data_IF_199861285032
#
_entry.id   IF_199861285032
#
_cell.length_a   1.000
_cell.length_b   1.000
_cell.length_c   1.000
_cell.angle_alpha   90.00
_cell.angle_beta   90.00
_cell.angle_gamma   90.00
#
_symmetry.space_group_name_H-M   'P 1'
#
loop_
_entity.id
_entity.type
_entity.pdbx_description
1 polymer ?
#
# COMPACT_ATOMS: atom_id res chain seq x y z
N UNK A 1 -14.05 9.87 18.41
CA UNK A 1 -12.64 10.11 18.72
C UNK A 1 -12.22 8.78 18.23
N UNK A 2 -10.91 8.49 17.44
CA UNK A 2 -9.86 7.28 16.99
C UNK A 2 -9.52 6.75 18.17
N UNK A 3 -9.63 6.16 19.14
CA UNK A 3 -8.57 5.48 20.06
C UNK A 3 -7.55 4.42 19.58
N UNK A 4 -6.03 5.06 19.70
CA UNK A 4 -4.98 4.19 19.23
C UNK A 4 -4.51 3.76 20.36
N UNK A 5 -4.96 2.77 20.34
CA UNK A 5 -4.47 1.66 21.60
C UNK A 5 -3.85 0.36 21.19
N UNK A 6 -2.53 -0.33 21.81
CA UNK A 6 -2.27 -1.76 21.49
C UNK A 6 -2.06 -2.41 22.78
N UNK A 7 -2.28 -3.62 22.58
CA UNK A 7 -2.15 -4.28 23.69
C UNK A 7 -0.63 -4.42 24.31
N UNK A 8 -0.39 -5.02 25.51
CA UNK A 8 0.78 -5.52 25.47
C UNK A 8 1.60 -6.58 24.98
N UNK A 9 0.56 -7.72 24.67
CA UNK A 9 1.27 -8.96 23.75
C UNK A 9 1.53 -8.60 22.41
N UNK A 10 0.63 -7.33 21.34
CA UNK A 10 1.03 -7.43 20.23
C UNK A 10 2.21 -6.39 20.26
N UNK A 11 2.46 -5.32 21.53
CA UNK A 11 3.93 -4.84 21.54
C UNK A 11 4.75 -6.05 21.45
N UNK A 12 5.03 -7.22 21.41
CA UNK A 12 5.93 -8.54 21.37
C UNK A 12 6.02 -8.57 20.00
N UNK A 13 4.54 -9.16 19.32
CA UNK A 13 4.71 -9.50 17.98
C UNK A 13 4.98 -8.39 16.77
N UNK A 14 4.46 -6.86 16.84
CA UNK A 14 5.25 -5.88 16.69
C UNK A 14 6.63 -5.17 16.44
N UNK A 15 7.21 -5.73 17.56
CA UNK A 15 8.41 -5.72 17.84
C UNK A 15 9.77 -6.93 16.87
N UNK A 16 9.47 -8.12 17.18
CA UNK A 16 9.53 -8.84 16.19
C UNK A 16 9.28 -8.69 14.86
N UNK A 17 8.41 -8.42 14.07
CA UNK A 17 8.21 -8.14 12.66
C UNK A 17 9.16 -6.79 12.40
N UNK A 18 9.07 -5.58 13.37
CA UNK A 18 10.07 -4.71 12.89
C UNK A 18 11.50 -4.96 12.77
N UNK A 19 12.01 -5.65 14.15
CA UNK A 19 13.45 -6.51 13.37
C UNK A 19 13.49 -7.39 12.44
N UNK A 20 12.36 -8.24 12.08
CA UNK A 20 12.54 -8.51 10.43
C UNK A 20 13.03 -8.26 9.55
N UNK A 21 11.70 -6.66 9.35
CA UNK A 21 11.85 -5.49 8.18
C UNK A 21 13.26 -4.63 8.04
N UNK A 22 13.82 -4.53 9.19
CA UNK A 22 14.82 -4.11 9.48
C UNK A 22 15.99 -5.22 9.08
N UNK A 23 16.05 -6.06 9.54
CA UNK A 23 17.03 -7.23 8.82
C UNK A 23 17.06 -7.72 7.26
N UNK A 24 15.95 -7.75 6.49
CA UNK A 24 15.60 -8.09 5.59
C UNK A 24 15.90 -6.40 4.43
N UNK A 25 16.03 -5.29 5.19
CA UNK A 25 16.48 -3.96 4.91
C UNK A 25 17.81 -3.98 4.64
N UNK A 26 18.85 -5.00 5.36
CA UNK A 26 20.56 -4.73 5.41
C UNK A 26 20.76 -5.58 4.34
N UNK A 27 19.72 -6.27 3.63
CA UNK A 27 20.57 -7.47 2.99
C UNK A 27 21.31 -6.82 1.61
N UNK A 28 22.41 -7.40 1.44
CA UNK A 28 22.98 -7.05 -0.15
C UNK A 28 22.09 -7.26 -0.88
N UNK A 29 21.31 -7.65 -1.12
CA UNK A 29 20.25 -7.98 -2.34
C UNK A 29 19.23 -6.39 -2.42
N UNK A 30 19.26 -5.96 -1.25
CA UNK A 30 18.31 -4.72 -1.32
C UNK A 30 19.23 -3.24 -1.98
N UNK A 31 20.82 -3.30 -1.28
CA UNK A 31 21.28 -2.32 -1.94
C UNK A 31 21.73 -2.40 -3.07
N UNK A 32 21.79 -3.81 -3.57
CA UNK A 32 22.03 -4.13 -5.20
C UNK A 32 20.62 -3.59 -6.05
N UNK A 33 19.34 -3.78 -5.26
CA UNK A 33 17.94 -3.24 -5.96
C UNK A 33 17.72 -1.82 -6.00
N UNK A 34 18.49 -1.13 -4.99
CA UNK A 34 18.46 0.09 -4.81
C UNK A 34 19.33 0.87 -5.70
N UNK A 35 20.21 0.47 -6.28
CA UNK A 35 21.70 0.83 -7.16
C UNK A 35 20.78 0.33 -7.85
N UNK A 36 20.10 -0.48 -8.69
CA UNK A 36 19.57 -0.95 -10.05
C UNK A 36 18.25 -0.06 -10.49
N UNK A 37 17.45 0.07 -8.93
CA UNK A 37 16.51 1.48 -9.80
C UNK A 37 16.67 2.40 -9.62
N UNK A 38 17.67 2.95 -9.47
CA UNK A 38 18.36 4.51 -9.54
C UNK A 38 18.74 4.30 -10.93
N UNK A 39 19.43 3.38 -11.15
CA UNK A 39 20.31 2.86 -12.16
C UNK A 39 18.92 3.45 -13.87
N UNK A 40 18.01 2.46 -13.36
CA UNK A 40 16.75 2.56 -14.33
C UNK A 40 16.09 3.58 -14.04
N UNK A 41 16.26 4.40 -13.57
CA UNK A 41 15.59 6.40 -13.29
C UNK A 41 16.25 7.05 -13.87
N UNK A 42 17.79 6.70 -14.01
CA UNK A 42 18.70 8.26 -15.01
C UNK A 42 19.23 7.39 -16.42
N UNK A 43 17.84 5.86 -17.34
CA UNK A 43 18.19 5.38 -18.43
C UNK A 43 19.44 4.81 -18.42
N UNK A 44 20.19 4.17 -17.60
CA UNK A 44 20.96 3.50 -17.39
C UNK A 44 20.60 1.94 -17.36
N UNK A 45 19.49 1.30 -17.14
CA UNK A 45 19.26 0.50 -16.50
C UNK A 45 19.92 -0.57 -17.51
N UNK A 46 19.82 -2.03 -16.51
CA UNK A 46 20.98 -3.34 -17.41
C UNK A 46 19.92 -4.46 -17.32
N UNK A 47 18.77 -4.05 -17.14
CA UNK A 47 17.63 -4.89 -17.00
C UNK A 47 16.11 -4.31 -16.49
N UNK A 48 14.90 -4.78 -17.17
CA UNK A 48 13.83 -4.64 -16.37
C UNK A 48 13.88 -4.58 -14.82
N UNK A 49 12.88 -3.78 -14.27
CA UNK A 49 12.66 -3.66 -12.83
C UNK A 49 11.27 -3.69 -12.75
N UNK A 50 11.30 -4.88 -11.76
CA UNK A 50 9.84 -5.81 -11.57
C UNK A 50 9.09 -5.28 -10.30
N UNK A 51 7.85 -4.42 -10.05
CA UNK A 51 7.01 -4.56 -8.88
C UNK A 51 5.98 -5.29 -9.10
N UNK A 52 5.39 -6.21 -8.08
CA UNK A 52 3.95 -6.79 -8.16
C UNK A 52 3.09 -5.89 -6.95
N UNK A 53 2.32 -5.43 -7.65
CA UNK A 53 1.03 -4.84 -6.57
C UNK A 53 0.74 -5.94 -6.23
N UNK A 54 0.56 -5.79 -4.67
CA UNK A 54 -0.11 -7.04 -4.05
C UNK A 54 -1.95 -6.87 -3.66
N UNK A 55 -2.02 -5.32 -4.08
CA UNK A 55 -3.35 -5.43 -3.34
C UNK A 55 -4.73 -5.87 -4.00
N UNK A 56 -4.75 -6.66 -4.40
CA UNK A 56 -5.93 -7.36 -5.14
C UNK A 56 -5.85 -8.95 -4.99
N UNK A 57 -4.63 -9.05 -4.53
CA UNK A 57 -4.76 -10.78 -3.71
C UNK A 57 -4.06 -10.68 -2.76
N UNK A 58 -4.05 -9.95 -1.97
CA UNK A 58 -2.97 -9.73 -0.46
C UNK A 58 -4.18 -10.68 0.45
N UNK A 59 -5.03 -11.31 0.28
CA UNK A 59 -5.32 -11.75 1.27
C UNK A 59 -5.09 -13.52 1.24
N UNK A 60 -4.42 -14.14 -0.57
CA UNK A 60 -4.02 -14.96 -0.86
C UNK A 60 -2.57 -15.27 -0.20
N UNK A 61 -2.00 -14.14 -0.15
CA UNK A 61 -0.44 -14.25 0.08
C UNK A 61 0.05 -13.60 1.68
N UNK A 62 -1.18 -13.23 2.47
CA UNK A 62 -0.92 -12.68 3.60
C UNK A 62 -1.24 -13.67 5.01
N UNK A 63 -0.29 -14.27 6.01
CA UNK A 63 0.02 -14.79 7.00
C UNK A 63 -1.35 -14.84 7.75
N UNK A 64 -2.09 -15.73 8.99
CA UNK A 64 -2.77 -14.64 9.72
C UNK A 64 -2.28 -13.66 10.42
N UNK A 65 -2.84 -13.10 10.62
CA UNK A 65 -2.64 -12.04 11.84
C UNK A 65 -2.95 -12.32 13.13
N UNK A 66 -1.59 -11.81 14.03
CA UNK A 66 -1.67 -12.58 15.26
C UNK A 66 -1.92 -11.14 16.58
N UNK A 67 -1.93 -10.14 16.50
CA UNK A 67 -2.45 -8.99 16.95
C UNK A 67 -4.01 -8.95 17.26
N UNK A 68 -4.10 -8.69 18.76
CA UNK A 68 -5.60 -8.76 19.23
C UNK A 68 -5.95 -7.74 19.04
N UNK A 69 -5.48 -6.51 19.11
CA UNK A 69 -6.13 -4.82 19.23
C UNK A 69 -6.47 -4.75 17.64
N UNK A 70 -7.06 -3.55 17.79
CA UNK A 70 -7.20 -3.18 16.48
C UNK A 70 -6.30 -2.61 15.57
N UNK A 71 -5.53 -1.76 16.46
CA UNK A 71 -4.40 -0.62 16.16
C UNK A 71 -3.03 -1.77 15.21
N UNK A 72 -3.10 -2.35 16.82
CA UNK A 72 -1.93 -4.00 16.45
C UNK A 72 -2.19 -4.60 14.93
N UNK A 73 -3.15 -5.03 14.50
CA UNK A 73 -3.68 -6.32 13.22
C UNK A 73 -3.50 -4.95 12.28
N UNK A 74 -3.80 -3.85 12.61
CA UNK A 74 -3.24 -2.50 11.35
C UNK A 74 -1.91 -2.39 11.27
N UNK A 75 -1.11 -2.08 12.50
CA UNK A 75 0.59 -1.73 12.11
C UNK A 75 0.86 -3.66 11.68
N UNK A 76 0.09 -4.53 12.24
CA UNK A 76 0.79 -5.76 11.82
C UNK A 76 1.08 -5.75 10.20
N UNK A 77 -0.47 -5.74 10.20
CA UNK A 77 -0.77 -5.62 8.36
C UNK A 77 0.33 -4.97 7.43
N UNK A 78 0.74 -3.65 8.14
CA UNK A 78 1.52 -2.72 7.48
C UNK A 78 3.22 -3.66 7.29
N UNK A 79 3.17 -3.63 8.35
CA UNK A 79 4.54 -4.99 8.43
C UNK A 79 5.14 -6.00 7.71
N UNK A 80 4.16 -6.54 7.35
CA UNK A 80 3.92 -7.59 6.34
C UNK A 80 3.65 -7.05 4.98
N UNK A 81 3.28 -5.77 4.28
CA UNK A 81 2.63 -5.53 3.67
C UNK A 81 4.63 -5.03 2.77
N UNK A 82 4.97 -4.55 4.14
CA UNK A 82 6.71 -4.07 3.67
C UNK A 82 7.90 -4.83 3.15
N UNK A 83 7.60 -6.15 3.77
CA UNK A 83 8.27 -7.31 3.22
C UNK A 83 7.80 -8.69 2.36
N UNK A 84 6.68 -8.81 2.39
CA UNK A 84 5.70 -10.38 1.70
C UNK A 84 6.02 -10.31 0.18
N UNK A 85 6.65 -8.57 -0.67
CA UNK A 85 7.00 -9.38 -1.87
C UNK A 85 8.53 -9.97 -2.17
N UNK A 86 9.48 -9.45 -0.70
CA UNK A 86 10.64 -10.32 -0.56
C UNK A 86 10.51 -11.93 -0.40
N UNK A 87 9.43 -12.08 0.51
CA UNK A 87 9.37 -13.69 1.09
C UNK A 87 8.76 -14.74 0.48
N UNK A 88 7.84 -14.07 -0.55
CA UNK A 88 6.62 -14.67 -1.13
C UNK A 88 6.96 -14.77 -3.15
N UNK A 89 7.38 -13.74 -3.63
CA UNK A 89 7.57 -12.94 -5.02
C UNK A 89 8.67 -13.00 -5.41
N UNK A 90 9.57 -12.43 -4.46
CA UNK A 90 10.91 -12.11 -4.54
C UNK A 90 11.32 -11.14 -6.24
N UNK A 91 10.53 -10.14 -6.34
CA UNK A 91 10.40 -8.89 -7.00
C UNK A 91 11.62 -8.24 -6.88
N UNK A 92 11.61 -7.25 -7.25
CA UNK A 92 12.62 -5.87 -7.42
C UNK A 92 12.47 -5.24 -6.38
N UNK A 93 11.34 -5.28 -5.92
CA UNK A 93 10.86 -4.25 -4.33
C UNK A 93 12.03 -4.14 -3.31
N UNK A 94 12.16 -3.49 -2.56
CA UNK A 94 13.41 -2.69 -1.57
C UNK A 94 12.43 -2.71 -0.55
N UNK A 95 12.69 -3.58 0.69
CA UNK A 95 12.25 -3.63 1.86
C UNK A 95 12.60 -2.12 2.27
N UNK A 96 11.52 -1.47 3.20
CA UNK A 96 12.50 -0.31 3.47
C UNK A 96 12.41 -0.30 4.85
N UNK A 97 13.99 0.46 5.32
CA UNK A 97 14.44 0.33 6.39
C UNK A 97 13.84 1.33 8.02
N UNK A 98 12.38 1.48 7.49
CA UNK A 98 11.57 2.11 8.23
C UNK A 98 10.18 2.16 8.36
N UNK A 99 9.41 2.36 9.47
CA UNK A 99 7.94 1.57 9.35
C UNK A 99 7.32 3.43 8.42
N UNK A 100 6.60 3.60 7.77
CA UNK A 100 6.26 4.97 7.60
C UNK A 100 5.07 5.38 8.44
N UNK A 101 4.65 6.16 8.73
CA UNK A 101 3.61 7.03 9.55
C UNK A 101 3.19 7.78 8.45
N UNK A 102 1.90 7.29 7.98
CA UNK A 102 0.91 8.65 7.48
C UNK A 102 -0.08 9.39 8.17
N UNK A 103 -0.54 10.37 7.42
CA UNK A 103 -1.48 11.51 7.63
C UNK A 103 -2.31 11.19 8.19
N UNK A 104 -3.48 11.05 9.22
CA UNK A 104 -4.77 10.53 9.11
C UNK A 104 -5.49 11.94 8.94
N UNK A 105 -5.76 12.03 7.43
CA UNK A 105 -6.52 12.86 6.87
C UNK A 105 -7.68 13.05 6.08
N UNK A 106 -8.59 13.61 5.56
CA UNK A 106 -9.59 13.60 4.84
C UNK A 106 -9.15 15.06 3.92
N UNK A 107 -9.96 15.19 2.69
CA UNK A 107 -10.35 16.44 2.25
C UNK A 107 -11.54 16.34 0.99
N UNK A 108 -11.97 17.72 0.69
CA UNK A 108 -13.15 17.45 -0.50
C UNK A 108 -12.43 17.79 -1.65
N UNK A 109 -12.24 17.00 -2.24
CA UNK A 109 -11.40 17.29 -4.23
C UNK A 109 -12.59 18.97 -4.72
N UNK A 110 -11.50 19.84 -4.79
CA UNK A 110 -12.35 21.08 -5.10
C UNK A 110 -14.08 21.52 -3.83
N UNK A 111 -14.16 20.79 -2.76
CA UNK A 111 -14.83 21.38 -1.70
C UNK A 111 -16.06 20.35 -2.61
N UNK A 112 -15.75 19.71 -3.95
CA UNK A 112 -17.28 18.84 -3.75
C UNK A 112 -17.54 17.12 -3.43
N UNK A 113 -18.24 17.10 -3.12
CA UNK A 113 -18.75 15.25 -2.62
C UNK A 113 -18.95 14.43 -3.76
N UNK A 114 -17.50 13.58 -3.97
CA UNK A 114 -17.26 12.74 -4.54
C UNK A 114 -18.09 11.49 -4.75
N UNK A 115 -19.04 11.18 -5.15
CA UNK A 115 -20.35 9.91 -4.69
C UNK A 115 -19.88 8.85 -5.40
N UNK A 116 -19.57 7.92 -5.07
CA UNK A 116 -19.33 6.27 -5.79
C UNK A 116 -20.52 5.51 -5.74
N UNK A 117 -21.13 4.65 -6.56
CA UNK A 117 -21.67 3.54 -6.51
C UNK A 117 -21.05 2.28 -6.83
N UNK A 118 -21.57 1.19 -6.20
CA UNK A 118 -20.53 0.03 -5.90
C UNK A 118 -22.06 -0.87 -6.62
N UNK A 119 -21.20 -2.10 -7.26
CA UNK A 119 -21.78 -3.06 -7.64
C UNK A 119 -20.98 -4.46 -6.39
N UNK A 120 -21.98 -5.56 -6.27
CA UNK A 120 -21.85 -6.32 -5.39
C UNK A 120 -21.80 -8.15 -5.94
N UNK A 121 -21.13 -8.87 -5.91
CA UNK A 121 -21.09 -9.94 -6.56
C UNK A 121 -22.61 -10.88 -5.23
N UNK A 122 -23.09 -12.20 -6.21
CA UNK A 122 -24.23 -12.49 -5.04
C UNK A 122 -23.30 -13.06 -3.60
N UNK A 123 -22.10 -12.95 -3.50
CA UNK A 123 -21.37 -13.26 -2.22
C UNK A 123 -21.03 -12.00 -1.37
N UNK A 124 -21.70 -11.13 -1.76
CA UNK A 124 -21.39 -9.82 -1.32
C UNK A 124 -19.72 -8.92 -1.79
N UNK A 125 -19.23 -9.54 -2.32
CA UNK A 125 -17.71 -9.11 -2.68
C UNK A 125 -17.98 -7.86 -3.73
N UNK A 126 -17.44 -6.43 -3.17
CA UNK A 126 -17.26 -5.78 -4.42
C UNK A 126 -17.06 -5.87 -5.87
N UNK A 127 -17.53 -5.87 -6.93
CA UNK A 127 -16.46 -6.14 -8.00
C UNK A 127 -16.69 -4.41 -9.13
N UNK A 128 -16.70 -3.67 -8.62
CA UNK A 128 -17.14 -2.60 -9.41
C UNK A 128 -16.93 -1.32 -8.27
N UNK A 129 -17.26 -0.15 -9.36
CA UNK A 129 -17.46 1.08 -8.73
C UNK A 129 -17.91 1.66 -9.71
N UNK A 130 -18.57 3.23 -10.30
CA UNK A 130 -18.62 4.00 -10.71
C UNK A 130 -18.71 5.53 -10.05
N UNK A 131 -17.96 6.38 -10.49
CA UNK A 131 -18.00 7.69 -10.12
C UNK A 131 -18.99 8.54 -10.70
N UNK A 132 -20.10 9.05 -9.36
CA UNK A 132 -21.09 10.24 -10.64
C UNK A 132 -20.14 11.43 -10.88
N UNK A 133 -20.05 11.79 -12.12
CA UNK A 133 -19.70 12.75 -12.53
C UNK A 133 -20.37 14.23 -12.01
N UNK A 134 -19.43 15.14 -11.43
CA UNK A 134 -19.99 15.88 -10.57
C UNK A 134 -19.97 17.11 -12.38
N UNK A 135 -19.15 17.76 -12.65
CA UNK A 135 -19.41 18.14 -14.33
C UNK A 135 -19.42 17.53 -15.07
N UNK A 136 -20.88 17.40 -15.91
CA UNK A 136 -20.99 16.26 -17.26
C UNK A 136 -20.77 16.89 -18.39
N UNK A 137 -20.75 18.65 -18.42
CA UNK A 137 -20.20 19.20 -19.43
C UNK A 137 -19.90 20.37 -19.43
N UNK A 138 -18.25 20.41 -20.23
CA UNK A 138 -17.21 21.55 -19.61
C UNK A 138 -18.13 23.04 -21.17
N UNK A 139 -19.05 22.78 -21.58
CA UNK A 139 -19.05 23.78 -22.57
C UNK A 139 -18.52 23.69 -23.91
N UNK A 140 -19.14 24.28 -24.96
CA UNK A 140 -18.42 24.80 -26.38
C UNK A 140 -17.20 25.53 -26.09
N UNK A 141 -16.19 25.82 -26.72
CA UNK A 141 -15.51 26.55 -26.61
C UNK A 141 -15.67 27.48 -27.70
N UNK A 142 -15.78 29.22 -27.12
CA UNK A 142 -16.59 29.69 -28.48
C UNK A 142 -16.02 29.89 -29.81
N UNK A 143 -16.23 29.54 -31.01
CA UNK A 143 -15.62 29.92 -32.38
C UNK A 143 -15.61 31.22 -32.53
N UNK A 144 -14.50 31.93 -31.85
CA UNK A 144 -14.15 33.46 -32.39
C UNK A 144 -12.76 33.45 -31.25
N UNK A 145 -11.53 32.78 -32.15
CA UNK A 145 -10.22 34.07 -32.02
C UNK A 145 -9.94 34.17 -33.55
#
# INVERSE_FOLDING_TARGET
MIQFSIASEDRIILRELAKKQLGYSQLPIMQERIAQWLNHNEGNGTKPMIHVEIATFEPDIMPKLQCQSETGKKIELGFYRNFINYEQIDDDRVVPPYFPVHWDTWFHLFGAPIEKEHVSSPSGQGVGHRFKHIVADLGSVPEQM
#
